data_IF_190513892864
#
_entry.id   IF_190513892864
#
_cell.length_a   1.000
_cell.length_b   1.000
_cell.length_c   1.000
_cell.angle_alpha   90.00
_cell.angle_beta   90.00
_cell.angle_gamma   90.00
#
_symmetry.space_group_name_H-M   'P 1'
#
loop_
_entity.id
_entity.type
_entity.pdbx_description
1 polymer ?
#
# COMPACT_ATOMS: atom_id res chain seq x y z
N UNK A 1 15.34 1.57 3.91
CA UNK A 1 15.25 0.83 4.28
C UNK A 1 14.76 -0.61 3.43
N UNK A 2 15.17 -1.14 2.70
CA UNK A 2 14.86 -2.53 1.86
C UNK A 2 14.61 -3.86 2.70
N UNK A 3 13.97 -4.25 3.44
CA UNK A 3 14.34 -5.49 4.13
C UNK A 3 14.46 -6.67 2.79
N UNK A 4 15.98 -6.98 3.44
CA UNK A 4 16.82 -8.18 2.28
C UNK A 4 15.51 -9.88 2.80
N UNK A 5 15.35 -10.68 1.78
CA UNK A 5 15.17 -11.75 1.81
C UNK A 5 15.32 -12.23 3.41
N UNK A 6 16.47 -12.72 3.69
CA UNK A 6 17.58 -12.94 4.50
C UNK A 6 16.72 -12.42 6.17
N UNK A 7 16.55 -10.85 6.00
CA UNK A 7 16.08 -10.76 7.27
C UNK A 7 14.66 -10.49 7.54
N UNK A 8 14.22 -10.86 6.49
CA UNK A 8 12.55 -11.48 6.49
C UNK A 8 12.13 -12.76 7.39
N UNK A 9 13.38 -13.71 6.79
CA UNK A 9 13.38 -14.94 7.15
C UNK A 9 13.41 -14.86 8.86
N UNK A 10 14.53 -13.96 9.06
CA UNK A 10 15.20 -14.25 10.80
C UNK A 10 14.08 -13.53 11.37
N UNK A 11 13.28 -12.61 10.70
CA UNK A 11 12.27 -11.49 11.70
C UNK A 11 10.94 -12.95 11.96
N UNK A 12 10.81 -13.35 10.60
CA UNK A 12 9.56 -14.33 10.58
C UNK A 12 9.93 -15.50 11.79
N UNK A 13 11.04 -15.96 11.70
CA UNK A 13 11.35 -17.14 12.88
C UNK A 13 11.76 -16.73 14.05
N UNK A 14 11.69 -15.60 14.04
CA UNK A 14 11.58 -14.77 15.88
C UNK A 14 10.59 -14.57 16.37
N UNK A 15 9.87 -14.56 15.44
CA UNK A 15 8.34 -13.72 15.77
C UNK A 15 7.84 -15.27 15.77
N UNK A 16 7.94 -16.45 15.05
CA UNK A 16 7.33 -17.89 15.29
C UNK A 16 7.83 -18.55 16.54
N UNK A 17 8.91 -18.23 17.09
CA UNK A 17 9.60 -18.93 17.87
C UNK A 17 9.06 -18.36 19.56
N UNK A 18 8.75 -16.99 19.69
CA UNK A 18 8.18 -16.41 20.72
C UNK A 18 6.63 -16.75 20.80
N UNK A 19 5.74 -16.92 19.30
CA UNK A 19 4.72 -17.51 19.47
C UNK A 19 4.65 -18.70 20.18
N UNK A 20 5.88 -19.50 19.70
CA UNK A 20 5.34 -20.65 20.17
C UNK A 20 5.90 -21.09 21.55
N UNK A 21 6.93 -20.11 22.11
CA UNK A 21 7.62 -19.98 23.75
C UNK A 21 6.36 -19.42 24.77
N UNK A 22 5.06 -18.58 24.05
CA UNK A 22 4.18 -18.02 24.52
C UNK A 22 2.82 -18.86 24.49
N UNK A 23 2.58 -19.33 23.38
CA UNK A 23 1.81 -21.02 23.09
C UNK A 23 1.87 -21.87 24.40
N UNK A 24 3.16 -22.27 24.03
CA UNK A 24 3.57 -23.49 25.28
C UNK A 24 3.87 -23.63 26.61
N UNK A 25 3.88 -22.13 27.06
CA UNK A 25 4.29 -21.51 28.65
C UNK A 25 3.37 -21.54 29.36
N UNK A 26 1.84 -20.70 28.65
CA UNK A 26 1.11 -20.13 29.00
C UNK A 26 -0.25 -20.79 29.01
N UNK A 27 -0.42 -21.34 27.54
CA UNK A 27 -1.34 -21.85 27.38
C UNK A 27 -1.08 -23.41 27.54
N UNK A 28 -0.35 -24.30 28.04
CA UNK A 28 -0.37 -24.89 28.10
C UNK A 28 -0.64 -26.11 27.62
N UNK A 29 -1.47 -26.06 26.37
CA UNK A 29 -2.26 -26.82 25.03
C UNK A 29 -1.46 -26.64 23.84
N UNK A 30 -1.89 -27.38 22.99
CA UNK A 30 -1.56 -27.86 21.51
C UNK A 30 -2.09 -26.68 20.83
N UNK A 31 -3.30 -26.25 21.00
CA UNK A 31 -4.21 -25.52 20.24
C UNK A 31 -3.35 -23.92 20.49
N UNK A 32 -2.81 -23.55 21.96
CA UNK A 32 -2.62 -22.17 21.88
C UNK A 32 -1.25 -22.26 21.49
N UNK A 33 -0.29 -23.09 21.63
CA UNK A 33 0.80 -23.23 20.35
C UNK A 33 0.72 -22.99 19.08
N UNK A 34 -0.03 -23.57 18.36
CA UNK A 34 -0.27 -23.71 17.52
C UNK A 34 -1.18 -22.06 16.66
N UNK A 35 -1.80 -21.63 17.36
CA UNK A 35 -2.79 -20.46 17.02
C UNK A 35 -2.12 -19.20 17.55
N UNK A 36 -0.70 -19.31 18.37
CA UNK A 36 0.11 -17.89 18.76
C UNK A 36 0.67 -18.66 17.39
N UNK A 37 1.40 -19.07 17.41
CA UNK A 37 2.67 -19.37 16.39
C UNK A 37 2.39 -19.14 15.10
N UNK A 38 1.46 -19.25 14.16
CA UNK A 38 1.02 -18.86 13.20
C UNK A 38 0.48 -17.67 13.38
N UNK A 39 -0.43 -16.84 14.07
CA UNK A 39 -0.38 -15.40 14.19
C UNK A 39 0.67 -14.24 14.51
N UNK A 40 1.82 -15.01 15.16
CA UNK A 40 3.02 -14.22 15.21
C UNK A 40 4.05 -14.40 14.11
N UNK A 41 4.12 -15.54 13.38
CA UNK A 41 4.61 -15.71 12.07
C UNK A 41 4.29 -15.33 11.11
N UNK A 42 2.75 -14.78 10.94
CA UNK A 42 2.10 -13.94 9.82
C UNK A 42 2.26 -12.71 10.02
N UNK A 43 2.41 -11.84 11.55
CA UNK A 43 2.82 -10.26 11.24
C UNK A 43 3.58 -9.80 10.90
N UNK A 44 4.83 -10.66 10.57
CA UNK A 44 5.45 -9.69 9.27
C UNK A 44 5.32 -9.64 8.15
N UNK A 45 4.84 -10.64 7.35
CA UNK A 45 4.42 -10.52 6.06
C UNK A 45 2.89 -9.56 5.93
N UNK A 46 2.37 -9.58 7.05
CA UNK A 46 1.18 -8.69 6.75
C UNK A 46 1.94 -6.85 6.66
N UNK A 47 2.84 -7.02 7.54
CA UNK A 47 3.39 -5.79 7.98
C UNK A 47 4.40 -5.10 6.56
N UNK A 48 5.04 -6.00 5.44
CA UNK A 48 5.44 -6.00 4.81
C UNK A 48 4.32 -5.37 3.40
N UNK A 49 3.29 -6.36 3.58
CA UNK A 49 2.03 -6.24 2.68
C UNK A 49 1.17 -4.49 2.79
N UNK A 50 1.26 -4.13 3.86
CA UNK A 50 0.73 -2.97 4.10
C UNK A 50 1.60 -1.98 3.91
N UNK A 51 2.97 -1.93 4.01
CA UNK A 51 3.76 -0.83 3.68
C UNK A 51 3.82 -0.91 1.71
N UNK A 52 3.84 -2.26 1.31
CA UNK A 52 3.91 -2.09 -0.18
C UNK A 52 3.03 -1.56 -0.54
N UNK A 53 1.74 -1.64 -0.28
CA UNK A 53 0.26 -1.35 -0.96
C UNK A 53 0.34 0.12 -0.46
N UNK A 54 1.17 0.65 0.44
CA UNK A 54 1.35 2.33 1.25
C UNK A 54 1.73 2.79 0.34
N UNK A 55 2.98 2.37 -0.58
CA UNK A 55 3.85 2.64 -1.21
C UNK A 55 3.18 2.89 -3.29
N UNK A 56 2.94 1.86 -3.24
CA UNK A 56 1.88 2.14 -4.57
C UNK A 56 0.55 2.97 -4.41
N UNK A 57 0.35 3.16 -3.97
CA UNK A 57 -0.96 4.43 -3.40
C UNK A 57 0.20 5.45 -3.24
N UNK A 58 0.92 5.72 -2.71
CA UNK A 58 1.93 7.05 -2.87
C UNK A 58 2.39 7.43 -4.18
N UNK A 59 2.73 6.80 -4.27
CA UNK A 59 3.22 6.79 -5.66
C UNK A 59 2.36 7.03 -7.01
N UNK A 60 1.29 6.33 -6.92
CA UNK A 60 -0.11 6.65 -7.49
C UNK A 60 -0.81 8.27 -7.40
N UNK A 61 -0.63 8.70 -6.05
CA UNK A 61 -0.80 10.15 -6.03
C UNK A 61 0.18 11.23 -6.47
N UNK A 62 1.30 11.05 -6.68
CA UNK A 62 2.35 12.03 -7.16
C UNK A 62 2.44 11.84 -8.59
N UNK A 63 1.86 11.00 -9.51
CA UNK A 63 1.83 10.74 -11.02
C UNK A 63 0.59 11.62 -11.95
N UNK A 64 -0.61 11.93 -10.99
CA UNK A 64 -1.64 12.94 -11.85
C UNK A 64 -0.79 14.50 -11.63
N UNK A 65 -0.79 15.23 -10.51
CA UNK A 65 0.10 16.08 -10.64
C UNK A 65 1.10 16.14 -11.64
N UNK A 66 2.34 14.96 -11.54
CA UNK A 66 3.20 15.44 -12.57
C UNK A 66 2.67 15.29 -14.25
N UNK A 67 1.56 14.40 -14.37
CA UNK A 67 0.76 14.74 -15.80
C UNK A 67 0.21 15.81 -16.03
N UNK A 68 -0.54 16.37 -14.97
CA UNK A 68 -1.11 17.80 -15.40
C UNK A 68 -0.40 19.20 -15.67
N UNK A 69 1.59 18.57 -14.95
CA UNK A 69 2.37 19.87 -15.12
C UNK A 69 2.80 19.83 -16.55
N UNK A 70 2.31 18.35 -17.19
CA UNK A 70 3.26 18.25 -18.63
C UNK A 70 2.16 18.51 -19.52
N UNK A 71 0.93 18.40 -19.31
CA UNK A 71 -0.39 18.96 -19.74
C UNK A 71 -0.01 20.45 -20.20
N UNK A 72 -0.09 21.04 -18.73
CA UNK A 72 0.37 22.59 -18.80
C UNK A 72 1.48 23.20 -19.84
N UNK A 73 2.57 22.20 -19.59
CA UNK A 73 3.87 22.91 -20.59
C UNK A 73 3.40 22.67 -21.87
N UNK A 74 2.63 21.42 -22.30
CA UNK A 74 2.44 20.71 -23.93
C UNK A 74 1.22 21.95 -24.18
N UNK A 75 0.39 22.74 -23.09
CA UNK A 75 -0.09 23.61 -24.03
C UNK A 75 0.40 24.93 -24.18
N UNK A 76 1.42 25.47 -23.60
CA UNK A 76 2.27 26.30 -23.94
C UNK A 76 3.59 26.54 -25.30
N UNK A 77 3.54 25.31 -25.70
CA UNK A 77 4.92 25.40 -26.60
C UNK A 77 4.23 24.88 -27.80
N UNK A 78 4.41 26.19 -28.63
CA UNK A 78 3.72 25.83 -30.08
C UNK A 78 5.48 26.03 -30.49
N UNK A 79 5.64 25.08 -31.70
CA UNK A 79 4.98 23.99 -32.23
C UNK A 79 4.83 22.99 -31.14
N UNK A 80 4.03 21.95 -31.11
CA UNK A 80 4.08 20.87 -29.47
C UNK A 80 5.04 19.61 -30.10
N UNK A 81 5.97 20.15 -29.61
CA UNK A 81 7.13 19.18 -29.26
C UNK A 81 7.64 19.03 -28.01
N UNK A 82 7.14 17.07 -27.90
CA UNK A 82 7.26 16.54 -26.44
C UNK A 82 8.42 16.20 -25.93
N UNK A 83 9.78 16.91 -26.93
CA UNK A 83 11.08 16.50 -26.43
C UNK A 83 11.16 18.28 -25.58
N UNK A 84 10.80 19.17 -26.31
CA UNK A 84 11.01 20.52 -25.41
C UNK A 84 10.06 20.72 -24.45
N UNK A 85 8.82 20.23 -24.36
CA UNK A 85 8.07 19.88 -23.18
C UNK A 85 8.34 19.51 -22.04
N UNK A 86 9.06 18.10 -22.48
CA UNK A 86 9.73 16.83 -21.36
C UNK A 86 11.11 18.21 -20.68
N UNK A 87 11.46 18.95 -21.48
CA UNK A 87 12.97 19.76 -21.01
C UNK A 87 12.44 21.02 -20.34
N UNK A 88 11.28 21.73 -20.66
CA UNK A 88 10.37 22.54 -19.47
C UNK A 88 9.88 22.00 -18.22
N UNK A 89 9.25 21.02 -18.75
CA UNK A 89 8.80 20.43 -17.23
C UNK A 89 9.82 20.07 -16.76
N UNK A 90 11.07 19.88 -16.83
CA UNK A 90 12.48 19.10 -15.68
C UNK A 90 12.92 20.78 -15.28
N UNK A 91 12.87 21.64 -15.88
CA UNK A 91 13.38 23.01 -15.91
C UNK A 91 12.99 23.74 -14.77
N UNK A 92 11.78 23.58 -14.50
CA UNK A 92 10.35 24.14 -13.49
C UNK A 92 10.54 23.69 -12.43
N UNK A 93 11.10 22.48 -12.06
CA UNK A 93 11.05 21.83 -11.18
C UNK A 93 10.03 21.45 -10.29
N UNK A 94 8.96 21.47 -10.97
CA UNK A 94 7.83 21.20 -10.25
C UNK A 94 7.53 20.12 -10.02
N UNK A 95 8.40 19.20 -10.85
CA UNK A 95 7.88 17.32 -10.66
C UNK A 95 8.55 17.23 -9.33
N UNK A 96 7.67 16.32 -8.51
CA UNK A 96 8.21 15.50 -7.36
C UNK A 96 9.35 14.51 -7.61
N UNK A 97 10.06 13.87 -6.72
CA UNK A 97 10.48 12.91 -6.71
C UNK A 97 9.52 11.88 -6.24
N UNK A 98 9.00 10.48 -6.48
CA UNK A 98 10.14 9.62 -7.56
C UNK A 98 9.95 9.98 -9.29
N UNK A 99 8.80 10.28 -9.27
CA UNK A 99 8.31 10.79 -10.65
C UNK A 99 9.04 11.08 -11.74
N UNK A 100 9.78 12.50 -11.40
CA UNK A 100 10.87 13.43 -11.97
C UNK A 100 11.77 13.08 -12.47
N UNK A 101 12.40 11.40 -11.58
CA UNK A 101 13.61 10.69 -12.58
C UNK A 101 12.82 10.04 -13.24
N UNK A 102 11.74 9.16 -13.41
CA UNK A 102 11.45 8.67 -14.81
C UNK A 102 11.10 9.54 -15.83
N UNK A 103 10.72 10.76 -15.75
CA UNK A 103 10.76 12.05 -16.86
C UNK A 103 12.13 12.30 -16.84
N UNK A 104 13.26 12.13 -15.95
CA UNK A 104 14.58 13.09 -16.66
C UNK A 104 14.98 11.39 -17.42
N UNK A 105 14.84 10.62 -17.10
CA UNK A 105 15.36 9.18 -17.73
C UNK A 105 14.95 9.65 -19.25
N UNK A 106 13.48 9.54 -19.27
CA UNK A 106 12.16 9.18 -20.54
C UNK A 106 13.21 10.57 -21.38
N UNK A 107 13.89 11.60 -21.17
CA UNK A 107 14.54 12.64 -21.48
C UNK A 107 15.62 12.78 -22.11
N UNK A 108 16.79 12.22 -21.31
CA UNK A 108 17.91 11.28 -21.63
C UNK A 108 18.07 10.28 -22.30
N UNK A 109 17.07 9.56 -22.35
CA UNK A 109 16.85 8.55 -23.54
C UNK A 109 16.30 8.65 -25.08
N UNK A 110 15.49 10.12 -24.79
CA UNK A 110 14.96 10.40 -26.43
C UNK A 110 15.89 11.31 -26.79
N UNK A 111 16.92 11.99 -26.27
CA UNK A 111 17.79 12.68 -26.26
C UNK A 111 19.22 12.52 -26.70
N UNK A 112 19.41 11.02 -26.20
CA UNK A 112 20.33 10.09 -27.19
C UNK A 112 19.98 9.40 -27.79
N UNK A 113 20.24 9.18 -28.84
CA UNK A 113 20.28 8.32 -30.53
C UNK A 113 19.59 7.54 -30.12
N UNK A 114 18.91 6.73 -29.24
CA UNK A 114 18.13 5.19 -28.77
C UNK A 114 17.21 5.59 -29.12
N UNK A 115 16.69 4.01 -29.49
CA UNK A 115 14.89 3.31 -30.06
C UNK A 115 14.22 4.48 -29.17
N UNK A 116 13.07 5.47 -29.77
CA UNK A 116 12.30 5.93 -29.06
C UNK A 116 10.86 4.43 -28.22
N UNK A 117 11.54 3.62 -29.01
CA UNK A 117 10.51 2.62 -28.52
C UNK A 117 11.01 1.99 -27.40
N UNK A 118 12.17 1.78 -27.32
CA UNK A 118 12.61 1.31 -26.01
C UNK A 118 12.83 1.97 -24.70
N UNK A 119 13.08 3.35 -25.39
CA UNK A 119 12.97 4.48 -23.92
C UNK A 119 11.59 4.67 -23.33
N UNK A 120 10.55 4.53 -24.52
CA UNK A 120 9.12 4.53 -23.89
C UNK A 120 8.80 3.40 -23.01
N UNK A 121 9.16 2.12 -23.49
CA UNK A 121 8.66 0.87 -22.74
C UNK A 121 9.67 1.09 -21.28
N UNK A 122 11.03 1.49 -21.53
CA UNK A 122 11.82 1.48 -20.13
C UNK A 122 11.00 2.77 -19.24
N UNK A 123 10.23 3.52 -19.55
CA UNK A 123 9.49 4.68 -18.87
C UNK A 123 8.02 4.23 -18.55
N UNK A 124 7.48 3.26 -19.19
CA UNK A 124 6.43 2.85 -18.55
C UNK A 124 6.57 1.19 -17.61
N UNK A 125 7.68 1.11 -17.81
CA UNK A 125 8.22 -0.19 -16.66
C UNK A 125 8.54 0.73 -15.55
N UNK A 126 9.05 1.59 -15.43
CA UNK A 126 9.39 2.74 -14.22
C UNK A 126 8.38 3.40 -13.47
N UNK A 127 7.30 3.51 -14.31
CA UNK A 127 6.44 3.84 -13.75
C UNK A 127 5.80 3.31 -12.93
N UNK A 128 5.24 1.46 -13.39
CA UNK A 128 4.72 0.68 -12.99
C UNK A 128 3.43 0.31 -12.63
N UNK A 129 2.41 0.99 -13.56
CA UNK A 129 0.89 1.59 -13.44
C UNK A 129 0.47 1.81 -14.44
N UNK A 130 -0.93 1.46 -14.68
CA UNK A 130 -1.63 1.47 -16.18
C UNK A 130 -1.79 2.62 -16.61
N UNK A 131 -1.79 4.14 -15.44
CA UNK A 131 -1.73 5.11 -15.78
C UNK A 131 -0.72 5.45 -16.75
N UNK A 132 0.50 5.14 -16.27
CA UNK A 132 1.91 5.55 -16.88
C UNK A 132 1.67 4.49 -18.28
N UNK A 133 1.53 3.70 -18.51
CA UNK A 133 1.33 2.57 -19.56
C UNK A 133 0.10 3.92 -20.55
N UNK A 134 -0.74 4.23 -20.28
CA UNK A 134 -1.86 5.22 -20.85
C UNK A 134 -0.81 6.15 -21.34
N UNK A 135 -0.04 6.69 -20.41
CA UNK A 135 0.29 8.35 -21.09
C UNK A 135 1.86 7.94 -21.79
N UNK A 136 2.66 6.39 -21.82
CA UNK A 136 3.27 5.81 -22.65
C UNK A 136 3.13 6.03 -23.91
N UNK A 137 1.52 5.43 -24.21
CA UNK A 137 0.94 5.16 -25.79
C UNK A 137 0.68 6.77 -26.56
N UNK A 138 0.23 7.46 -25.44
CA UNK A 138 -0.20 8.86 -25.75
C UNK A 138 1.10 9.21 -26.13
N UNK A 139 2.11 9.27 -25.53
CA UNK A 139 3.81 9.63 -26.11
C UNK A 139 3.92 9.00 -27.09
N UNK A 140 3.93 7.96 -27.62
CA UNK A 140 4.37 7.09 -28.81
C UNK A 140 3.69 7.76 -30.01
N UNK A 141 2.38 7.81 -30.07
CA UNK A 141 1.42 8.75 -30.92
C UNK A 141 1.74 9.94 -31.62
N UNK A 142 1.71 10.43 -30.26
CA UNK A 142 2.54 11.97 -30.57
C UNK A 142 4.02 12.13 -31.00
N UNK A 143 4.60 10.97 -30.39
CA UNK A 143 6.38 11.35 -30.98
C UNK A 143 6.73 10.54 -32.23
N UNK A 144 5.42 9.69 -32.95
CA UNK A 144 5.47 8.97 -34.49
C UNK A 144 4.84 9.86 -35.38
N UNK A 145 3.48 10.07 -35.17
CA UNK A 145 2.48 10.55 -35.89
C UNK A 145 2.71 11.98 -36.00
N UNK A 146 3.39 12.84 -34.84
CA UNK A 146 3.24 14.18 -34.64
C UNK A 146 2.13 14.97 -34.33
N UNK A 147 0.87 13.42 -34.23
CA UNK A 147 -0.60 14.15 -33.88
C UNK A 147 -0.71 14.84 -32.68
N UNK A 148 -1.73 15.64 -32.39
CA UNK A 148 -1.86 16.26 -31.49
C UNK A 148 -2.72 15.34 -30.14
N UNK A 149 -2.06 15.34 -29.23
CA UNK A 149 -2.50 14.48 -27.77
C UNK A 149 -2.90 15.39 -26.89
N UNK A 150 -3.24 16.56 -27.47
CA UNK A 150 -4.38 17.39 -26.28
C UNK A 150 -5.24 17.00 -25.22
N UNK A 151 -6.72 16.57 -26.35
CA UNK A 151 -7.27 16.02 -26.02
C UNK A 151 -7.24 14.90 -24.95
N UNK A 152 -6.60 13.82 -25.82
CA UNK A 152 -6.09 12.79 -24.84
C UNK A 152 -5.59 12.79 -23.51
N UNK A 153 -4.59 14.04 -23.42
CA UNK A 153 -3.97 13.68 -22.33
C UNK A 153 -5.13 14.54 -21.07
N UNK A 154 -5.81 15.52 -21.60
CA UNK A 154 -7.00 15.89 -21.26
C UNK A 154 -8.20 14.91 -20.54
N UNK A 155 -8.14 13.90 -21.46
CA UNK A 155 -9.22 12.53 -20.68
C UNK A 155 -8.58 11.77 -19.90
N UNK A 156 -6.96 11.69 -19.94
CA UNK A 156 -6.35 10.77 -19.07
C UNK A 156 -6.33 11.67 -17.74
N UNK A 157 -6.49 12.90 -17.77
CA UNK A 157 -6.23 13.49 -16.31
C UNK A 157 -7.60 13.21 -15.73
N UNK A 158 -8.91 13.68 -16.46
CA UNK A 158 -10.24 13.38 -16.20
C UNK A 158 -10.37 12.20 -15.30
N UNK A 159 -10.07 11.25 -15.83
CA UNK A 159 -9.99 9.97 -15.65
C UNK A 159 -9.60 9.37 -14.39
N UNK A 160 -7.76 9.39 -14.19
CA UNK A 160 -6.92 9.69 -13.08
C UNK A 160 -7.87 10.28 -11.62
N UNK A 161 -8.50 11.56 -12.05
CA UNK A 161 -9.24 12.26 -10.85
C UNK A 161 -10.59 11.56 -10.72
N UNK A 162 -11.11 11.26 -11.46
CA UNK A 162 -12.28 10.54 -11.42
C UNK A 162 -12.06 9.04 -10.18
N UNK A 163 -11.22 8.62 -10.78
CA UNK A 163 -10.55 6.92 -10.00
C UNK A 163 -10.04 7.59 -8.78
N UNK A 164 -9.54 8.69 -8.32
CA UNK A 164 -8.68 9.04 -7.12
C UNK A 164 -10.27 9.92 -6.01
N UNK A 165 -10.83 10.31 -6.89
CA UNK A 165 -12.62 10.67 -5.95
C UNK A 165 -12.80 9.20 -5.61
N UNK A 166 -13.47 8.16 -6.58
CA UNK A 166 -13.78 6.76 -6.13
C UNK A 166 -12.62 6.38 -4.59
N UNK A 167 -11.66 6.03 -5.08
CA UNK A 167 -10.73 5.72 -4.10
C UNK A 167 -10.60 6.87 -3.11
N UNK A 168 -11.06 7.94 -3.18
CA UNK A 168 -11.06 9.00 -1.43
C UNK A 168 -12.99 7.73 -1.10
N UNK A 169 -13.79 8.11 -1.54
CA UNK A 169 -15.50 7.46 -1.42
C UNK A 169 -14.99 6.09 -0.63
N UNK A 170 -14.12 5.38 -1.53
CA UNK A 170 -13.82 3.77 -1.03
C UNK A 170 -13.06 4.26 0.55
N UNK A 171 -11.91 5.06 0.48
CA UNK A 171 -11.41 4.81 1.91
C UNK A 171 -12.39 5.28 2.60
N UNK A 172 -13.60 6.39 2.79
CA UNK A 172 -14.19 6.44 3.82
C UNK A 172 -15.11 5.60 4.03
N UNK A 173 -15.32 4.72 3.47
CA UNK A 173 -16.15 3.39 3.58
C UNK A 173 -15.24 2.37 4.42
N UNK A 174 -13.97 2.34 3.79
CA UNK A 174 -12.90 1.15 4.72
C UNK A 174 -12.38 1.79 5.97
N UNK A 175 -12.92 3.41 6.08
CA UNK A 175 -12.46 3.74 7.80
C UNK A 175 -13.99 3.27 8.27
N UNK A 176 -15.34 3.29 7.84
CA UNK A 176 -16.29 2.47 8.34
C UNK A 176 -15.78 0.91 8.67
N UNK A 177 -15.10 0.22 8.35
CA UNK A 177 -15.30 -0.87 8.37
C UNK A 177 -13.94 -1.43 9.28
N UNK A 178 -13.10 -0.18 9.21
CA UNK A 178 -12.12 -0.30 10.19
C UNK A 178 -12.64 0.28 11.75
N UNK A 179 -13.27 0.64 11.64
CA UNK A 179 -14.18 1.33 12.98
C UNK A 179 -14.82 -0.14 13.18
N UNK A 180 -15.21 -0.93 12.40
CA UNK A 180 -16.19 -2.29 13.05
C UNK A 180 -15.15 -2.93 13.36
N UNK A 181 -14.13 -3.52 12.61
CA UNK A 181 -13.20 -3.97 13.21
C UNK A 181 -11.96 -3.55 14.38
N UNK A 182 -11.97 -2.58 14.65
CA UNK A 182 -11.78 -1.94 16.05
C UNK A 182 -12.32 -2.02 17.08
N UNK A 183 -13.79 -2.14 16.71
CA UNK A 183 -14.80 -2.68 18.45
C UNK A 183 -14.26 -3.60 18.68
N UNK A 184 -13.92 -4.56 18.67
CA UNK A 184 -13.84 -6.00 19.40
C UNK A 184 -12.40 -6.09 20.00
N UNK A 185 -11.14 -5.69 20.05
CA UNK A 185 -10.31 -5.18 20.96
C UNK A 185 -10.61 -4.11 21.66
N UNK A 186 -11.35 -3.20 21.18
CA UNK A 186 -11.69 -2.08 22.69
C UNK A 186 -13.00 -2.68 23.59
N UNK A 187 -13.71 -2.94 23.20
CA UNK A 187 -14.85 -4.04 24.11
C UNK A 187 -14.30 -5.02 24.79
N UNK A 188 -13.17 -5.71 24.36
CA UNK A 188 -12.55 -6.96 25.00
C UNK A 188 -11.89 -6.14 26.32
N UNK A 189 -10.84 -4.97 25.89
CA UNK A 189 -10.01 -4.38 26.77
C UNK A 189 -11.01 -4.27 27.76
N UNK A 190 -12.06 -3.18 27.76
CA UNK A 190 -13.11 -2.59 28.39
C UNK A 190 -13.65 -3.69 29.43
N UNK A 191 -14.03 -4.91 28.59
CA UNK A 191 -14.84 -6.05 29.86
C UNK A 191 -13.73 -6.62 30.45
N UNK A 192 -12.13 -6.83 30.54
CA UNK A 192 -11.09 -7.25 31.25
C UNK A 192 -11.14 -6.14 32.19
N UNK A 193 -10.81 -4.71 32.04
CA UNK A 193 -10.75 -3.77 32.81
C UNK A 193 -11.83 -3.26 33.53
N UNK A 194 -12.87 -3.64 32.89
CA UNK A 194 -14.03 -3.68 34.08
C UNK A 194 -14.47 -5.02 35.13
N UNK A 195 -13.99 -6.15 34.54
CA UNK A 195 -14.14 -7.13 35.30
C UNK A 195 -12.91 -6.80 36.40
N UNK A 196 -11.73 -6.57 36.25
CA UNK A 196 -10.16 -6.45 37.26
C UNK A 196 -10.55 -4.99 37.56
N UNK A 197 -11.82 -4.69 37.84
CA UNK A 197 -11.96 -3.68 38.62
C UNK A 197 -13.79 -3.82 39.68
N UNK A 198 -14.04 -4.86 39.12
CA UNK A 198 -14.83 -5.06 39.98
C UNK A 198 -14.35 -6.48 41.06
N UNK A 199 -13.86 -7.39 40.84
CA UNK A 199 -12.60 -7.99 41.49
C UNK A 199 -11.86 -8.76 41.18
N UNK A 200 -10.99 -8.17 41.50
CA UNK A 200 -9.55 -7.92 41.22
C UNK A 200 -8.62 -9.49 41.35
N UNK A 201 -9.00 -9.92 42.34
CA UNK A 201 -8.14 -11.16 42.92
C UNK A 201 -8.53 -12.23 41.91
N UNK A 202 -10.31 -11.95 41.84
CA UNK A 202 -11.01 -13.69 41.37
C UNK A 202 -10.69 -13.20 39.54
N UNK A 203 -11.02 -11.91 38.82
CA UNK A 203 -10.39 -12.04 37.51
C UNK A 203 -8.92 -12.11 37.63
N UNK A 204 -8.21 -11.86 37.95
CA UNK A 204 -6.68 -12.54 37.83
C UNK A 204 -6.12 -13.55 38.00
N UNK A 205 -6.97 -14.83 38.76
CA UNK A 205 -7.11 -16.15 38.90
C UNK A 205 -7.26 -16.70 37.57
N UNK A 206 -8.76 -16.39 37.15
CA UNK A 206 -9.58 -16.82 36.09
C UNK A 206 -9.00 -16.57 35.34
N UNK A 207 -7.81 -15.04 34.71
CA UNK A 207 -7.33 -15.19 33.19
C UNK A 207 -5.97 -15.57 33.03
N UNK A 208 -5.22 -15.19 34.13
CA UNK A 208 -3.82 -16.15 33.96
C UNK A 208 -3.66 -18.18 34.49
N UNK A 209 -4.83 -17.92 35.45
CA UNK A 209 -4.47 -19.62 36.10
C UNK A 209 -5.25 -20.40 35.95
N UNK A 210 -6.43 -20.01 35.55
CA UNK A 210 -7.50 -21.03 35.35
C UNK A 210 -7.55 -21.17 33.76
N UNK A 211 -7.72 -22.84 33.66
CA UNK A 211 -7.36 -23.02 32.10
C UNK A 211 -8.58 -22.33 30.87
N UNK A 212 -9.92 -22.44 31.56
CA UNK A 212 -11.40 -21.48 31.22
C UNK A 212 -10.61 -20.31 30.41
N UNK A 213 -10.65 -19.52 31.41
CA UNK A 213 -9.83 -18.19 30.98
C UNK A 213 -9.00 -18.14 30.29
N UNK A 214 -7.77 -18.64 30.48
CA UNK A 214 -6.93 -18.57 29.40
C UNK A 214 -7.41 -19.32 27.88
N UNK A 215 -8.08 -20.22 27.94
CA UNK A 215 -8.94 -20.61 26.34
C UNK A 215 -9.55 -19.34 25.79
N UNK A 216 -10.52 -18.46 27.14
CA UNK A 216 -11.54 -17.42 26.53
C UNK A 216 -10.40 -16.40 25.85
N UNK A 217 -9.25 -15.90 26.63
CA UNK A 217 -8.12 -14.60 26.04
C UNK A 217 -7.70 -15.37 24.57
N UNK A 218 -7.28 -16.49 24.77
CA UNK A 218 -6.60 -17.21 23.35
C UNK A 218 -7.88 -16.87 22.75
N UNK A 219 -8.75 -17.51 22.39
CA UNK A 219 -10.07 -17.29 21.59
C UNK A 219 -10.50 -15.95 21.01
N UNK A 220 -10.55 -15.05 22.13
CA UNK A 220 -11.07 -13.56 22.16
C UNK A 220 -9.48 -12.78 21.13
N UNK A 221 -8.30 -13.19 21.43
CA UNK A 221 -7.20 -13.11 20.68
C UNK A 221 -7.52 -13.69 19.00
N UNK A 222 -7.57 -14.77 18.78
CA UNK A 222 -7.90 -14.92 17.71
C UNK A 222 -8.80 -14.68 16.76
N UNK A 223 -9.95 -14.18 17.19
CA UNK A 223 -11.49 -13.73 16.67
C UNK A 223 -10.86 -12.09 16.16
N UNK A 224 -10.04 -11.67 17.36
CA UNK A 224 -9.16 -10.08 17.08
C UNK A 224 -8.94 -10.21 15.70
N UNK A 225 -7.75 -11.57 15.81
CA UNK A 225 -6.63 -11.38 14.58
C UNK A 225 -7.08 -12.09 13.23
N UNK A 226 -8.50 -12.72 13.67
CA UNK A 226 -9.35 -12.97 11.94
C UNK A 226 -9.73 -11.71 11.49
N UNK A 227 -10.88 -10.88 12.47
CA UNK A 227 -11.38 -9.83 12.16
C UNK A 227 -10.01 -8.47 11.49
N UNK A 228 -8.97 -8.76 11.67
CA UNK A 228 -7.78 -7.85 11.31
C UNK A 228 -7.42 -8.42 9.89
N UNK A 229 -7.44 -9.54 9.46
CA UNK A 229 -6.60 -10.54 8.85
C UNK A 229 -7.48 -10.14 7.61
N UNK A 230 -9.24 -10.20 8.03
CA UNK A 230 -10.35 -9.68 6.95
C UNK A 230 -10.74 -8.78 6.87
N UNK A 231 -9.79 -7.56 7.74
CA UNK A 231 -9.94 -6.24 6.87
C UNK A 231 -9.03 -5.96 6.18
N UNK A 232 -7.85 -6.53 6.37
CA UNK A 232 -6.46 -6.60 5.44
C UNK A 232 -7.04 -6.91 4.03
N UNK A 233 -7.69 -8.29 4.16
CA UNK A 233 -7.92 -9.23 2.61
C UNK A 233 -9.00 -7.94 1.95
N UNK A 234 -10.30 -7.61 2.63
CA UNK A 234 -11.51 -6.65 2.34
C UNK A 234 -10.37 -5.71 1.45
N UNK A 235 -9.70 -5.38 1.80
CA UNK A 235 -9.25 -4.08 1.91
C UNK A 235 -8.14 -4.36 0.44
N UNK A 236 -7.86 -5.43 0.21
CA UNK A 236 -6.80 -5.86 -0.83
C UNK A 236 -7.62 -6.57 -1.82
N UNK A 237 -8.37 -7.13 -2.00
CA UNK A 237 -9.61 -7.58 -3.08
C UNK A 237 -10.12 -6.67 -4.21
N UNK A 238 -10.33 -5.57 -3.56
CA UNK A 238 -10.86 -4.43 -4.31
C UNK A 238 -9.79 -3.34 -4.54
N UNK A 239 -8.47 -3.20 -4.70
CA UNK A 239 -6.96 -2.48 -5.22
C UNK A 239 -7.05 -3.18 -6.10
#
# INVERSE_FOLDING_TARGET
>A
MTMSASAFAIVSGIAWLIGVGIGGLWFQSVNGLLMLSTMTAALPYLWLRMRLISRQMRARMDFLPAVEIFYQAYMMVEPRNIRQVLALCLEERRLRSPVRASFERLFRHLSTNRPMEEALRIFSFSLGHVWGQYLTNLLRVGLTEGADISASLQELIRDMRQAQREDLRERNRLLEIRIANFSPPLFFLLFVLVNLRLNREQALYYYLIDAAGRHMVLNGLLLMFASFVMGIWLSMRRM
#
